data_IF_542483395732
#
_entry.id   IF_542483395732
#
_cell.length_a   1.000
_cell.length_b   1.000
_cell.length_c   1.000
_cell.angle_alpha   90.00
_cell.angle_beta   90.00
_cell.angle_gamma   90.00
#
_symmetry.space_group_name_H-M   'P 1'
#
loop_
_entity.id
_entity.type
_entity.pdbx_description
1 polymer ?
#
# COMPACT_ATOMS: atom_id res chain seq x y z
N UNK A 1 0.46 51.84 -41.15
CA UNK A 1 0.93 53.43 -40.53
C UNK A 1 2.20 52.21 -39.80
N UNK A 2 3.34 52.71 -39.76
CA UNK A 2 4.58 53.16 -39.68
C UNK A 2 4.84 53.36 -38.28
N UNK A 3 5.61 52.58 -37.34
CA UNK A 3 6.89 52.96 -36.87
C UNK A 3 6.52 54.20 -35.28
N UNK A 4 7.14 53.73 -34.17
CA UNK A 4 7.89 54.23 -33.61
C UNK A 4 9.19 53.72 -33.22
N UNK A 5 10.37 54.01 -32.91
CA UNK A 5 11.31 53.04 -32.18
C UNK A 5 12.33 54.42 -31.77
N UNK A 6 12.16 54.29 -30.20
CA UNK A 6 13.39 54.98 -29.08
C UNK A 6 13.53 54.13 -28.37
N UNK A 7 15.05 53.68 -28.19
CA UNK A 7 16.00 53.80 -27.94
C UNK A 7 17.00 54.52 -26.47
N UNK A 8 17.00 54.35 -25.87
CA UNK A 8 18.14 54.73 -25.18
C UNK A 8 19.38 53.90 -24.16
N UNK A 9 20.73 54.37 -24.38
CA UNK A 9 21.74 54.17 -24.28
C UNK A 9 22.40 53.40 -22.84
N UNK A 10 23.20 52.47 -22.66
CA UNK A 10 24.24 51.98 -21.77
C UNK A 10 24.45 52.65 -20.79
N UNK A 11 24.79 51.99 -19.85
CA UNK A 11 25.55 51.98 -18.45
C UNK A 11 26.27 50.80 -18.62
N UNK A 12 27.85 50.85 -19.04
CA UNK A 12 28.32 50.18 -18.43
C UNK A 12 29.83 50.18 -17.05
N UNK A 13 29.48 49.20 -16.54
CA UNK A 13 30.00 48.97 -15.19
C UNK A 13 30.39 47.97 -15.00
N UNK A 14 31.92 47.56 -14.87
CA UNK A 14 32.79 46.41 -14.65
C UNK A 14 33.00 46.39 -13.28
N UNK A 15 32.47 44.86 -13.10
CA UNK A 15 33.41 44.14 -11.68
C UNK A 15 33.25 42.39 -12.07
N UNK A 16 33.98 41.71 -12.57
CA UNK A 16 35.17 41.75 -11.85
C UNK A 16 34.83 40.58 -10.62
N UNK A 17 35.23 39.27 -10.99
CA UNK A 17 34.80 38.13 -10.22
C UNK A 17 33.14 38.13 -9.96
N UNK A 18 32.59 36.64 -9.84
CA UNK A 18 33.26 35.53 -9.43
C UNK A 18 33.44 33.93 -10.35
N UNK A 19 35.04 33.58 -10.41
CA UNK A 19 34.69 32.23 -11.37
C UNK A 19 34.23 31.79 -10.14
N UNK A 20 33.67 30.13 -10.50
CA UNK A 20 33.37 29.28 -10.06
C UNK A 20 32.10 29.15 -8.36
N UNK A 21 31.88 27.81 -8.61
CA UNK A 21 31.02 27.00 -7.81
C UNK A 21 29.44 27.65 -7.80
N UNK A 22 28.80 27.19 -9.15
CA UNK A 22 27.30 26.59 -8.99
C UNK A 22 26.87 25.47 -10.33
N UNK A 23 27.51 24.06 -9.70
CA UNK A 23 27.28 23.15 -10.25
C UNK A 23 27.54 21.80 -8.92
N UNK A 24 26.47 22.08 -7.86
CA UNK A 24 26.41 20.68 -6.83
C UNK A 24 24.43 20.95 -6.37
N UNK A 25 24.10 20.53 -8.01
CA UNK A 25 22.46 19.79 -8.05
C UNK A 25 22.82 18.24 -6.93
N UNK A 26 22.28 19.05 -5.70
CA UNK A 26 22.28 17.97 -4.83
C UNK A 26 21.87 16.81 -5.14
N UNK A 27 23.02 15.58 -6.08
CA UNK A 27 22.14 14.08 -5.83
C UNK A 27 21.91 13.89 -4.45
N UNK A 28 20.47 13.58 -4.30
CA UNK A 28 19.70 13.40 -3.29
C UNK A 28 19.32 12.18 -3.37
N UNK A 29 20.21 11.64 -2.12
CA UNK A 29 20.19 9.81 -1.93
C UNK A 29 19.07 9.41 -2.57
N UNK A 30 18.25 8.68 -3.70
CA UNK A 30 17.19 8.14 -4.09
C UNK A 30 17.34 6.66 -3.34
N UNK A 31 18.36 6.11 -2.76
CA UNK A 31 18.54 5.35 -2.10
C UNK A 31 17.90 4.80 -0.49
N UNK A 32 16.43 5.78 -0.31
CA UNK A 32 15.81 5.08 0.81
C UNK A 32 14.28 5.03 0.73
N UNK A 33 13.92 4.48 -0.21
CA UNK A 33 12.24 5.01 -0.24
C UNK A 33 11.93 3.34 0.25
N UNK A 34 12.21 2.65 1.73
CA UNK A 34 11.92 1.80 2.41
C UNK A 34 11.59 2.09 3.01
N UNK A 35 10.15 0.84 3.12
CA UNK A 35 8.80 0.87 4.07
C UNK A 35 8.32 2.18 5.04
N UNK A 36 8.96 2.81 5.17
CA UNK A 36 8.63 4.10 5.97
C UNK A 36 7.44 4.49 5.87
N UNK A 37 6.84 4.81 4.46
CA UNK A 37 5.24 5.16 4.06
C UNK A 37 4.31 4.52 4.82
N UNK A 38 5.01 3.35 5.14
CA UNK A 38 3.65 2.28 5.87
C UNK A 38 3.16 2.64 6.97
N UNK A 39 4.72 3.17 8.06
CA UNK A 39 4.49 3.68 9.46
C UNK A 39 3.52 4.03 10.05
N UNK A 40 3.24 5.67 9.11
CA UNK A 40 1.99 6.52 9.69
C UNK A 40 0.55 5.72 9.72
N UNK A 41 0.27 4.81 8.61
CA UNK A 41 -1.30 4.50 8.74
C UNK A 41 -1.11 3.04 9.62
N UNK A 42 0.19 2.18 10.44
CA UNK A 42 -0.17 1.14 10.92
C UNK A 42 -0.39 1.41 12.39
N UNK A 43 -0.61 3.13 12.64
CA UNK A 43 -1.24 3.06 14.18
C UNK A 43 -2.46 3.22 14.19
N UNK A 44 -3.31 3.30 12.85
CA UNK A 44 -4.40 3.36 12.78
C UNK A 44 -5.40 1.94 12.77
N UNK A 45 -4.14 0.80 13.02
CA UNK A 45 -4.25 -0.49 13.26
C UNK A 45 -5.63 -0.58 14.43
N UNK A 46 -4.94 0.03 15.71
CA UNK A 46 -5.48 -0.01 17.08
C UNK A 46 -6.84 1.01 16.98
N UNK A 47 -6.93 2.42 15.60
CA UNK A 47 -7.94 3.13 15.80
C UNK A 47 -9.57 2.37 15.76
N UNK A 48 -9.82 3.63 16.32
CA UNK A 48 -11.87 3.44 15.84
C UNK A 48 -12.17 3.91 15.10
N UNK A 49 -11.56 4.50 13.74
CA UNK A 49 -12.35 4.64 12.51
C UNK A 49 -12.38 3.29 11.50
N UNK A 50 -13.07 2.36 11.26
CA UNK A 50 -13.29 1.59 10.90
C UNK A 50 -12.60 1.64 9.07
N UNK A 51 -12.73 2.67 8.02
CA UNK A 51 -11.94 2.95 7.22
C UNK A 51 -10.49 2.79 7.82
N UNK A 52 -10.01 4.20 8.32
CA UNK A 52 -8.64 4.38 8.38
C UNK A 52 -7.95 2.65 8.94
N UNK A 53 -8.59 2.29 10.00
CA UNK A 53 -8.57 0.78 10.48
C UNK A 53 -8.01 -0.68 9.54
N UNK A 54 -8.85 -0.16 8.05
CA UNK A 54 -9.20 -1.40 6.97
C UNK A 54 -7.51 -0.87 6.24
N UNK A 55 -7.30 0.46 6.08
CA UNK A 55 -6.26 0.58 5.79
C UNK A 55 -4.89 0.43 6.15
N UNK A 56 -5.10 0.77 7.56
CA UNK A 56 -3.76 0.06 8.70
C UNK A 56 -3.70 -1.58 8.59
N UNK A 57 -4.63 -2.00 8.19
CA UNK A 57 -4.90 -3.92 8.43
C UNK A 57 -3.98 -4.34 6.85
N UNK A 58 -4.26 -3.51 5.98
CA UNK A 58 -3.48 -3.94 4.48
C UNK A 58 -2.37 -3.65 4.66
N UNK A 59 -1.95 -2.74 4.87
CA UNK A 59 -0.35 -2.28 5.59
C UNK A 59 0.37 -3.04 6.43
N UNK A 60 -0.44 -3.22 7.32
CA UNK A 60 0.19 -4.34 8.30
C UNK A 60 0.63 -5.91 7.75
N UNK A 61 -0.41 -6.27 6.46
CA UNK A 61 -0.09 -7.41 5.61
C UNK A 61 1.37 -6.87 4.54
N UNK A 62 1.45 -5.57 3.72
CA UNK A 62 2.21 -5.01 3.13
C UNK A 62 3.80 -5.05 4.47
N UNK A 63 3.53 -4.42 5.22
CA UNK A 63 4.65 -4.56 6.04
C UNK A 63 4.90 -6.13 6.87
N UNK A 64 4.61 -6.92 7.10
CA UNK A 64 5.06 -8.40 6.82
C UNK A 64 5.72 -8.56 5.75
N UNK A 65 5.64 -8.45 4.89
CA UNK A 65 6.05 -8.77 3.28
C UNK A 65 6.29 -10.18 2.95
N UNK A 66 5.15 -10.98 3.76
CA UNK A 66 5.20 -12.66 3.42
C UNK A 66 5.62 -13.21 4.39
N UNK A 67 6.34 -12.63 5.16
CA UNK A 67 6.70 -12.86 6.19
C UNK A 67 5.55 -13.13 7.68
N UNK A 68 5.11 -14.56 8.02
CA UNK A 68 3.97 -14.56 8.80
C UNK A 68 3.78 -14.28 10.44
N UNK A 69 5.32 -14.39 10.84
CA UNK A 69 6.18 -14.07 11.94
C UNK A 69 6.17 -12.62 12.08
N UNK A 70 6.23 -11.86 11.54
CA UNK A 70 6.01 -10.23 11.26
C UNK A 70 4.56 -9.59 11.04
N UNK A 71 4.10 -10.00 10.60
CA UNK A 71 2.40 -10.04 10.56
C UNK A 71 1.95 -10.24 11.55
N UNK A 72 1.56 -10.98 11.99
CA UNK A 72 1.28 -11.36 13.94
C UNK A 72 1.87 -10.47 14.31
N UNK A 73 3.18 -10.04 14.93
CA UNK A 73 3.90 -9.16 15.65
C UNK A 73 2.78 -7.98 15.95
N UNK A 74 2.90 -7.57 14.39
CA UNK A 74 1.76 -6.04 14.35
C UNK A 74 0.31 -6.42 14.32
N UNK A 75 -0.13 -7.34 14.15
CA UNK A 75 -1.43 -7.41 14.35
C UNK A 75 -1.50 -7.52 16.15
N UNK A 76 -1.27 -8.43 16.50
CA UNK A 76 -1.16 -8.75 18.22
C UNK A 76 -0.38 -7.14 18.62
N UNK A 77 0.32 -6.59 18.45
CA UNK A 77 0.72 -5.25 19.15
C UNK A 77 -0.15 -4.42 18.94
N UNK A 78 -1.29 -4.78 17.98
CA UNK A 78 -2.21 -3.31 18.00
C UNK A 78 -3.56 -3.86 18.67
N UNK A 79 -3.07 -4.98 19.69
CA UNK A 79 -4.17 -5.59 20.39
C UNK A 79 -5.73 -6.50 19.76
N UNK A 80 -5.29 -6.66 18.60
CA UNK A 80 -6.20 -7.72 18.19
C UNK A 80 -6.36 -8.76 18.54
N UNK A 81 -7.55 -9.17 18.37
CA UNK A 81 -8.03 -10.96 18.84
C UNK A 81 -7.15 -12.30 18.19
N UNK A 82 -5.85 -12.50 18.71
CA UNK A 82 -5.55 -13.43 17.65
C UNK A 82 -6.41 -14.99 18.11
N UNK A 83 -6.44 -15.92 17.12
CA UNK A 83 -6.80 -17.07 16.85
C UNK A 83 -6.37 -18.13 16.04
N UNK A 84 -5.10 -19.24 16.91
CA UNK A 84 -5.05 -19.91 15.81
C UNK A 84 -5.56 -21.30 15.32
N UNK A 85 -5.50 -21.36 13.95
CA UNK A 85 -6.65 -22.46 13.34
C UNK A 85 -5.39 -23.35 12.94
N UNK A 86 -5.17 -24.32 13.59
CA UNK A 86 -4.19 -25.31 12.89
C UNK A 86 -4.45 -26.39 12.71
N UNK A 87 -6.04 -26.85 12.16
CA UNK A 87 -6.47 -27.66 10.96
C UNK A 87 -6.14 -27.28 9.99
N UNK A 88 -6.68 -25.59 9.58
CA UNK A 88 -6.45 -24.74 8.65
C UNK A 88 -4.77 -24.30 7.97
N UNK A 89 -3.82 -24.56 9.37
CA UNK A 89 -2.86 -23.87 8.69
C UNK A 89 -2.70 -22.43 8.99
N UNK A 90 -3.73 -21.60 9.27
CA UNK A 90 -4.06 -19.98 9.33
C UNK A 90 -3.75 -19.46 10.73
N UNK A 91 -3.48 -18.32 10.79
CA UNK A 91 -3.46 -17.73 12.16
C UNK A 91 -4.72 -16.72 11.60
N UNK A 92 -5.84 -16.64 12.50
CA UNK A 92 -6.75 -15.43 12.23
C UNK A 92 -6.86 -14.36 13.68
N UNK A 93 -7.07 -12.92 13.24
CA UNK A 93 -6.98 -11.98 13.72
C UNK A 93 -8.39 -11.10 13.61
N UNK A 94 -9.18 -11.39 14.51
CA UNK A 94 -10.29 -10.26 15.09
C UNK A 94 -10.22 -8.96 15.28
N UNK A 95 -10.40 -8.05 14.62
CA UNK A 95 -10.59 -6.43 15.10
C UNK A 95 -11.27 -5.85 15.82
N UNK A 96 -11.00 -5.05 16.27
CA UNK A 96 -12.40 -4.62 17.40
C UNK A 96 -13.54 -4.05 17.76
N UNK A 97 -13.98 -3.70 16.28
CA UNK A 97 -15.07 -3.90 16.20
C UNK A 97 -16.54 -5.39 15.60
N UNK A 98 -15.33 -6.37 15.53
CA UNK A 98 -15.57 -7.31 15.14
C UNK A 98 -16.18 -7.72 13.36
N UNK A 99 -15.89 -6.70 12.82
CA UNK A 99 -16.26 -6.60 11.03
C UNK A 99 -14.80 -6.54 10.20
N UNK A 100 -13.94 -6.51 10.99
CA UNK A 100 -12.36 -6.76 10.23
C UNK A 100 -11.64 -7.84 10.53
N UNK A 101 -11.14 -8.53 9.84
CA UNK A 101 -10.67 -10.14 10.11
C UNK A 101 -9.26 -9.99 9.23
N UNK A 102 -8.06 -10.52 9.49
CA UNK A 102 -6.72 -10.95 9.29
C UNK A 102 -6.45 -12.05 9.36
N UNK A 103 -6.32 -12.81 7.88
CA UNK A 103 -5.69 -14.16 7.66
C UNK A 103 -4.31 -14.13 7.65
N UNK A 104 -3.72 -14.86 8.16
CA UNK A 104 -2.51 -15.33 7.95
C UNK A 104 -1.89 -16.69 7.47
N UNK A 105 -0.76 -17.37 6.42
CA UNK A 105 -0.48 -18.53 6.50
C UNK A 105 1.04 -18.50 6.05
N UNK A 106 1.73 -19.63 7.05
CA UNK A 106 2.85 -20.22 7.02
C UNK A 106 3.14 -20.77 5.49
N UNK A 107 2.51 -21.55 5.33
CA UNK A 107 3.07 -22.36 4.00
C UNK A 107 2.34 -21.93 2.85
N UNK A 108 2.85 -21.20 1.55
CA UNK A 108 2.72 -20.15 0.44
C UNK A 108 2.62 -18.66 0.73
N UNK A 109 2.91 -18.28 1.98
CA UNK A 109 2.95 -16.98 2.52
C UNK A 109 1.96 -15.77 1.61
N UNK A 110 0.37 -16.31 2.53
CA UNK A 110 -0.24 -14.72 2.10
C UNK A 110 -1.10 -14.35 3.55
N UNK A 111 -1.41 -13.07 3.32
CA UNK A 111 -2.27 -12.17 4.28
C UNK A 111 -3.30 -12.01 3.45
N UNK A 112 -4.41 -12.24 4.50
CA UNK A 112 -5.90 -12.11 3.14
C UNK A 112 -6.68 -10.61 4.61
N UNK A 113 -7.52 -9.93 4.13
CA UNK A 113 -7.74 -8.88 4.85
C UNK A 113 -9.26 -8.68 4.60
N UNK A 114 -9.83 -9.37 5.62
CA UNK A 114 -11.63 -9.38 5.30
C UNK A 114 -12.31 -7.97 6.55
N UNK A 115 -13.38 -7.65 5.49
CA UNK A 115 -14.15 -6.41 6.14
C UNK A 115 -16.05 -6.63 5.78
N UNK A 116 -16.58 -6.56 6.58
CA UNK A 116 -18.21 -6.92 6.46
C UNK A 116 -18.88 -5.43 6.40
N UNK A 117 -18.64 -4.38 6.01
CA UNK A 117 -18.74 -3.53 5.86
C UNK A 117 -18.30 -2.38 4.86
N UNK A 118 -17.48 -2.74 3.89
CA UNK A 118 -17.38 -1.79 3.12
C UNK A 118 -16.97 -3.20 1.77
N UNK A 119 -18.17 -2.22 0.75
CA UNK A 119 -17.59 -2.73 -0.73
C UNK A 119 -16.57 -2.91 -1.21
N UNK A 120 -16.30 -3.34 -2.26
CA UNK A 120 -15.41 -3.66 -3.07
C UNK A 120 -14.72 -2.97 -3.86
N UNK A 121 -15.73 -1.47 -3.95
CA UNK A 121 -15.25 -0.57 -4.75
C UNK A 121 -14.12 0.44 -3.64
N UNK A 122 -15.06 0.60 -2.31
CA UNK A 122 -14.49 1.42 -1.47
C UNK A 122 -13.05 0.74 -1.27
N UNK A 123 -13.19 -0.87 -0.67
CA UNK A 123 -11.81 -1.47 -0.60
C UNK A 123 -10.61 -0.93 -1.50
N UNK A 124 -11.25 -0.92 -2.74
CA UNK A 124 -9.97 -0.53 -3.99
C UNK A 124 -9.50 0.51 -3.94
N UNK A 125 -10.25 1.88 -3.53
CA UNK A 125 -9.84 3.14 -3.01
C UNK A 125 -8.53 3.37 -2.36
N UNK A 126 -9.59 2.20 -0.73
CA UNK A 126 -8.32 2.14 0.48
C UNK A 126 -6.55 1.71 0.06
N UNK A 127 -7.06 0.13 -1.14
CA UNK A 127 -6.27 -0.34 -1.09
C UNK A 127 -4.82 0.48 -2.39
N UNK A 128 -5.77 1.11 -3.24
CA UNK A 128 -4.95 1.85 -4.05
C UNK A 128 -3.71 3.02 -3.06
N UNK A 129 -4.78 3.71 -1.88
CA UNK A 129 -4.05 4.81 -1.57
C UNK A 129 -3.26 4.08 -0.75
N UNK A 130 -3.22 2.59 0.09
CA UNK A 130 -1.77 1.98 0.87
C UNK A 130 -0.49 1.03 -0.32
N UNK A 131 -0.87 1.08 -1.32
CA UNK A 131 0.20 0.62 -2.51
C UNK A 131 0.52 1.86 -2.55
N UNK A 132 0.38 2.98 -2.73
CA UNK A 132 0.71 3.95 -2.99
C UNK A 132 1.49 4.53 -2.44
N UNK A 133 1.18 4.93 -0.84
CA UNK A 133 1.84 4.84 0.55
C UNK A 133 2.96 3.60 0.49
N UNK A 134 3.05 2.85 0.07
CA UNK A 134 3.72 1.38 0.12
C UNK A 134 4.93 2.07 -1.16
N UNK A 135 5.16 2.69 -1.83
CA UNK A 135 6.00 3.23 -3.27
C UNK A 135 5.82 2.45 -4.20
N UNK A 136 4.73 1.36 -4.06
CA UNK A 136 4.74 0.40 -5.02
C UNK A 136 3.58 1.10 -6.45
N UNK A 137 3.24 0.34 -7.36
CA UNK A 137 3.30 0.73 -8.64
C UNK A 137 2.13 -0.56 -8.89
N UNK A 138 0.85 -0.51 -9.00
CA UNK A 138 -0.03 -1.00 -9.57
C UNK A 138 -0.31 -1.94 -10.93
N UNK A 139 0.20 -2.80 -11.31
CA UNK A 139 -0.63 -2.89 -13.18
C UNK A 139 -1.73 -4.29 -12.51
N UNK A 140 -2.36 -4.46 -13.26
CA UNK A 140 -3.90 -4.99 -13.77
C UNK A 140 -2.68 -6.65 -14.01
N UNK A 141 -3.41 -7.76 -13.87
CA UNK A 141 -2.51 -8.81 -14.39
C UNK A 141 -3.64 -9.60 -14.77
N UNK A 142 -3.58 -10.64 -15.32
CA UNK A 142 -4.36 -11.83 -15.93
C UNK A 142 -3.84 -12.92 -15.84
N UNK A 143 -4.80 -13.25 -14.42
CA UNK A 143 -5.22 -14.52 -14.45
C UNK A 143 -5.71 -15.45 -14.92
N UNK A 144 -4.69 -16.44 -14.98
CA UNK A 144 -5.99 -18.18 -16.06
C UNK A 144 -6.59 -18.28 -15.11
N UNK A 145 -8.17 -18.09 -15.67
CA UNK A 145 -9.09 -19.28 -14.56
C UNK A 145 -9.13 -18.61 -13.03
N UNK A 146 -8.70 -17.53 -13.06
CA UNK A 146 -8.83 -16.79 -11.93
C UNK A 146 -10.67 -16.43 -11.48
N UNK A 147 -11.48 -16.41 -10.87
CA UNK A 147 -12.46 -15.57 -10.89
C UNK A 147 -12.78 -14.04 -10.70
N UNK A 148 -11.99 -13.05 -9.78
CA UNK A 148 -11.28 -11.97 -9.67
C UNK A 148 -10.13 -11.41 -10.42
N UNK A 149 -10.48 -10.14 -10.14
CA UNK A 149 -9.04 -9.38 -11.02
C UNK A 149 -7.88 -9.91 -9.80
N UNK A 150 -6.91 -9.44 -9.92
CA UNK A 150 -5.43 -9.82 -9.75
C UNK A 150 -4.59 -8.26 -10.31
N UNK A 151 -4.14 -7.72 -9.13
CA UNK A 151 -3.31 -6.78 -9.62
C UNK A 151 -1.27 -7.14 -8.77
N UNK A 152 -0.69 -6.85 -9.85
CA UNK A 152 0.91 -6.70 -9.28
C UNK A 152 1.07 -5.85 -8.61
N UNK A 153 0.96 -5.69 -7.45
CA UNK A 153 2.09 -4.34 -6.60
C UNK A 153 3.45 -3.89 -6.68
N UNK A 154 4.25 -4.83 -6.84
CA UNK A 154 5.65 -4.99 -7.10
C UNK A 154 6.04 -6.34 -7.81
N UNK A 155 7.05 -6.68 -8.08
CA UNK A 155 7.18 -8.14 -8.61
C UNK A 155 7.32 -9.08 -7.58
N UNK A 156 6.65 -10.12 -7.90
CA UNK A 156 6.20 -11.10 -7.25
C UNK A 156 5.53 -10.72 -5.89
N UNK A 157 4.88 -9.57 -5.65
CA UNK A 157 3.59 -9.69 -5.23
C UNK A 157 2.24 -9.13 -5.61
N UNK A 158 1.56 -9.49 -5.45
CA UNK A 158 0.08 -9.62 -5.82
C UNK A 158 -1.33 -9.17 -4.66
N UNK A 159 -1.91 -8.59 -5.37
CA UNK A 159 -2.61 -8.86 -4.47
C UNK A 159 -4.29 -9.11 -5.11
N UNK A 160 -5.29 -9.71 -4.81
CA UNK A 160 -6.85 -10.08 -5.53
C UNK A 160 -7.63 -9.30 -4.31
N UNK A 161 -8.85 -8.86 -5.33
CA UNK A 161 -9.71 -7.89 -4.25
C UNK A 161 -11.00 -8.75 -4.62
N UNK A 162 -11.83 -9.24 -3.64
CA UNK A 162 -13.21 -9.85 -3.67
C UNK A 162 -13.71 -9.37 -2.69
N UNK A 163 -15.20 -9.44 -2.42
CA UNK A 163 -16.27 -10.41 -1.16
C UNK A 163 -15.18 -10.26 -0.16
N UNK A 164 -16.26 -10.91 1.45
CA UNK A 164 -15.39 -11.75 2.17
C UNK A 164 -16.50 -12.64 2.13
N UNK A 165 -16.14 -13.53 2.94
CA UNK A 165 -16.87 -14.84 2.52
C UNK A 165 -16.09 -16.04 2.01
N UNK A 166 -16.89 -17.35 1.83
CA UNK A 166 -16.55 -18.27 1.28
C UNK A 166 -16.82 -18.48 -0.53
N UNK A 167 -17.64 -17.92 -1.18
CA UNK A 167 -17.65 -18.17 -2.47
C UNK A 167 -17.46 -16.25 -2.64
N UNK A 168 -16.41 -15.91 -3.43
CA UNK A 168 -16.29 -14.64 -3.47
C UNK A 168 -17.12 -14.40 -4.72
N UNK A 169 -17.06 -13.11 -4.60
CA UNK A 169 -17.38 -12.10 -5.49
C UNK A 169 -17.36 -11.31 -5.67
N UNK A 170 -16.94 -10.51 -6.75
CA UNK A 170 -15.64 -9.39 -6.98
C UNK A 170 -16.18 -8.12 -7.42
N UNK A 171 -17.61 -8.31 -7.06
CA UNK A 171 -18.30 -6.80 -6.85
C UNK A 171 -19.08 -6.89 -5.87
N UNK A 172 -19.40 -6.24 -4.88
CA UNK A 172 -19.99 -6.26 -3.97
C UNK A 172 -20.21 -5.32 -3.07
N UNK A 173 -21.63 -4.29 -2.70
CA UNK A 173 -21.64 -2.84 -1.92
C UNK A 173 -21.23 -3.65 -0.43
N UNK A 174 -21.35 -4.51 0.08
CA UNK A 174 -21.67 -4.79 1.44
C UNK A 174 -20.51 -4.93 2.28
N UNK A 175 -19.45 -5.97 1.63
CA UNK A 175 -18.16 -6.21 1.98
C UNK A 175 -16.96 -6.53 1.49
N UNK A 176 -15.52 -7.05 1.65
CA UNK A 176 -14.59 -7.15 0.93
C UNK A 176 -13.52 -7.94 1.84
N UNK A 177 -12.72 -8.20 0.34
CA UNK A 177 -11.61 -8.91 1.26
C UNK A 177 -10.55 -8.41 0.08
N UNK A 178 -9.19 -8.92 0.87
CA UNK A 178 -7.85 -8.29 -0.12
C UNK A 178 -6.89 -9.35 0.11
N UNK A 179 -6.61 -10.14 -0.64
CA UNK A 179 -5.23 -11.14 -0.29
C UNK A 179 -4.20 -10.96 -1.24
N UNK A 180 -3.61 -10.85 0.00
CA UNK A 180 -2.08 -10.17 -0.45
C UNK A 180 -1.32 -11.71 -0.66
N UNK A 181 -0.39 -12.17 -2.03
CA UNK A 181 0.49 -12.91 -2.03
C UNK A 181 1.66 -12.73 -3.04
N UNK A 182 2.52 -13.42 -2.00
CA UNK A 182 4.07 -13.18 -2.42
C UNK A 182 3.94 -14.31 -2.94
N UNK A 183 4.40 -14.60 -4.64
CA UNK A 183 5.07 -15.40 -5.31
C UNK A 183 6.54 -15.74 -5.12
N UNK A 184 7.26 -16.90 -4.55
CA UNK A 184 8.50 -17.16 -4.63
C UNK A 184 9.09 -17.12 -6.43
N UNK A 185 9.68 -16.29 -6.31
CA UNK A 185 10.32 -16.09 -8.10
C UNK A 185 10.86 -17.88 -7.86
N UNK A 186 10.83 -18.47 -8.94
CA UNK A 186 11.01 -19.82 -9.15
C UNK A 186 12.51 -18.99 -10.58
#
# INVERSE_FOLDING_TARGET
MMRRVTGSKGRQGAARGILGLLAALAAAPLCAQGSGGLDPLLADLAGSDPQARLGAAYAACLAGDGDSAKTDAIFTGAGWDRIAEPEMGVVEFTGPDRRQFAMIQDVDGFCMVLDEGTGTDAARIVLNGVVAAAGYQSKPVQQPGGDCPLTELKPGLVAELTSSGNDPVCETPGSSGVRFSWETAE
#
